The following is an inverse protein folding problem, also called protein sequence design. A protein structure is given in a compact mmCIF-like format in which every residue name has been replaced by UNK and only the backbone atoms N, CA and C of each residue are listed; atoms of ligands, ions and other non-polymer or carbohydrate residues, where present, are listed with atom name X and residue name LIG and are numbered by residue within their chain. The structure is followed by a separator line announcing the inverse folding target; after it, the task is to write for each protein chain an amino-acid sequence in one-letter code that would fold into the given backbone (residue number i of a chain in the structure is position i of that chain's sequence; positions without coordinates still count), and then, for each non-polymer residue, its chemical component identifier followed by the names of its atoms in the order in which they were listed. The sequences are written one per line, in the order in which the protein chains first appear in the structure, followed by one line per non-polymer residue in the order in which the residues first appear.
data_IF_427598298655
#
_entry.id   IF_427598298655
#
_cell.length_a   1.000
_cell.length_b   1.000
_cell.length_c   1.000
_cell.angle_alpha   90.00
_cell.angle_beta   90.00
_cell.angle_gamma   90.00
#
_symmetry.space_group_name_H-M   'P 1'
#
loop_
_entity.id
_entity.type
_entity.pdbx_description
1 polymer ?
#
# COMPACT_ATOMS: atom_id res chain seq x y z
N UNK A 1 54.21 50.25 30.27
CA UNK A 1 53.74 49.40 30.32
C UNK A 1 54.19 48.70 31.90
N UNK A 2 54.53 49.81 32.58
CA UNK A 2 54.84 49.33 33.70
C UNK A 2 54.68 49.49 35.54
N UNK A 3 53.43 50.28 35.13
CA UNK A 3 52.38 50.31 36.59
C UNK A 3 51.62 49.38 36.70
N UNK A 4 50.48 48.89 35.93
CA UNK A 4 49.49 47.53 36.12
C UNK A 4 48.16 48.55 36.50
N UNK A 5 48.39 49.62 36.43
CA UNK A 5 46.82 50.35 36.59
C UNK A 5 46.16 49.88 35.41
N UNK A 6 44.96 49.76 35.62
CA UNK A 6 43.78 49.65 34.61
C UNK A 6 43.39 51.04 33.97
N UNK A 7 43.71 50.80 32.43
CA UNK A 7 43.78 51.89 31.85
C UNK A 7 42.01 52.37 31.29
N UNK A 8 41.62 51.23 30.95
CA UNK A 8 40.19 51.14 30.50
C UNK A 8 39.46 50.11 31.60
N UNK A 9 37.86 50.63 32.12
CA UNK A 9 37.34 48.60 32.64
C UNK A 9 36.32 48.49 31.48
N UNK A 10 36.85 47.19 31.06
CA UNK A 10 35.71 46.61 30.19
C UNK A 10 34.31 46.54 30.01
N UNK A 11 33.67 46.92 29.06
CA UNK A 11 32.31 46.92 29.26
C UNK A 11 32.03 45.51 29.10
N UNK A 12 30.86 45.46 30.44
CA UNK A 12 29.45 44.25 30.08
C UNK A 12 28.69 44.17 29.16
N UNK A 13 28.95 43.47 28.17
CA UNK A 13 28.02 43.22 26.89
C UNK A 13 26.50 42.46 27.46
N UNK A 14 25.24 43.18 27.62
CA UNK A 14 24.31 41.91 27.31
C UNK A 14 24.05 41.09 26.50
N UNK A 15 23.75 39.63 26.91
CA UNK A 15 23.41 38.78 25.75
C UNK A 15 22.28 39.25 24.97
N UNK A 16 22.26 39.00 23.69
CA UNK A 16 21.93 39.14 22.48
C UNK A 16 20.93 38.01 22.42
N UNK A 17 19.93 39.00 21.59
CA UNK A 17 18.31 38.08 21.24
C UNK A 17 18.56 37.03 20.92
N UNK A 18 18.22 35.46 21.35
CA UNK A 18 18.32 34.40 20.60
C UNK A 18 17.29 34.31 19.11
N UNK A 19 18.67 33.58 18.44
CA UNK A 19 17.79 33.74 16.71
C UNK A 19 17.31 32.29 16.98
N UNK A 20 15.85 31.91 16.77
CA UNK A 20 15.43 30.52 16.82
C UNK A 20 15.71 30.01 15.68
N UNK A 21 15.58 28.80 15.72
CA UNK A 21 15.50 27.55 14.66
C UNK A 21 14.69 26.18 15.27
N UNK A 22 13.67 25.82 14.16
CA UNK A 22 13.00 24.70 14.41
C UNK A 22 13.40 23.34 13.80
N UNK A 23 14.10 22.52 14.79
CA UNK A 23 14.43 21.32 13.97
C UNK A 23 13.91 19.68 14.57
N UNK A 24 14.13 18.76 13.96
CA UNK A 24 13.27 17.32 14.00
C UNK A 24 12.07 17.57 13.70
N UNK A 25 11.45 18.45 12.79
CA UNK A 25 10.24 18.11 12.70
C UNK A 25 10.01 16.94 11.76
N UNK A 26 8.93 16.49 12.09
CA UNK A 26 8.61 15.08 12.00
C UNK A 26 6.66 15.19 11.80
N UNK A 27 6.62 14.97 10.63
CA UNK A 27 4.99 15.12 9.67
C UNK A 27 4.27 14.01 10.28
N UNK A 28 3.05 14.13 10.83
CA UNK A 28 2.02 13.31 10.90
C UNK A 28 1.65 12.06 10.20
N UNK A 29 1.35 11.04 9.42
CA UNK A 29 0.91 10.40 8.88
C UNK A 29 -0.14 9.44 9.25
N UNK A 30 -1.10 8.60 9.18
CA UNK A 30 -1.98 7.38 8.97
C UNK A 30 -1.45 6.28 9.99
N UNK A 31 -0.27 6.07 9.84
CA UNK A 31 0.36 5.43 10.67
C UNK A 31 1.47 5.77 12.06
N UNK A 32 2.03 6.67 11.89
CA UNK A 32 3.21 7.31 12.61
C UNK A 32 2.51 8.82 13.32
N UNK A 33 3.11 8.93 14.44
CA UNK A 33 2.42 10.51 14.94
C UNK A 33 3.71 11.32 14.21
N UNK A 34 3.63 12.65 14.67
CA UNK A 34 4.18 13.73 14.05
C UNK A 34 4.94 14.46 15.39
N UNK A 35 5.41 15.44 15.15
CA UNK A 35 6.54 16.00 15.64
C UNK A 35 6.58 18.00 15.05
N UNK A 36 6.51 18.60 15.93
CA UNK A 36 6.72 19.76 15.79
C UNK A 36 8.08 20.69 15.61
N UNK A 37 8.81 19.64 16.17
CA UNK A 37 10.29 20.34 16.01
C UNK A 37 10.49 20.55 17.71
N UNK A 38 11.81 20.79 18.21
CA UNK A 38 12.48 21.50 18.94
C UNK A 38 13.02 22.44 18.52
N UNK A 39 12.78 23.81 19.17
CA UNK A 39 13.15 25.07 19.24
C UNK A 39 14.47 25.32 19.55
N UNK A 40 15.81 25.42 18.75
CA UNK A 40 17.21 25.91 19.09
C UNK A 40 17.50 27.39 19.36
N UNK A 41 18.36 27.90 19.36
CA UNK A 41 19.29 29.08 19.44
C UNK A 41 20.09 28.56 17.88
N UNK A 42 20.08 29.49 16.99
CA UNK A 42 20.81 28.83 15.77
C UNK A 42 22.36 29.40 16.12
N UNK A 43 22.38 30.47 16.86
CA UNK A 43 24.03 31.16 17.19
C UNK A 43 24.87 30.38 18.29
N UNK A 44 23.73 29.63 19.19
CA UNK A 44 24.33 29.53 20.71
C UNK A 44 24.00 27.76 20.63
N UNK A 45 22.91 27.34 19.96
CA UNK A 45 22.85 26.03 20.11
C UNK A 45 22.06 25.78 21.15
N UNK A 46 21.84 26.81 22.05
CA UNK A 46 20.62 26.32 22.92
C UNK A 46 19.43 26.02 22.71
N UNK A 47 18.56 24.76 23.77
CA UNK A 47 17.90 24.29 23.31
C UNK A 47 16.81 25.47 23.61
N UNK A 48 15.79 26.12 23.43
CA UNK A 48 14.72 27.25 23.80
C UNK A 48 13.64 26.93 23.93
N UNK A 49 12.82 25.92 23.21
CA UNK A 49 11.69 25.14 23.60
C UNK A 49 11.52 23.44 23.20
N UNK A 50 10.90 22.80 23.89
CA UNK A 50 10.73 21.57 23.17
C UNK A 50 9.26 21.67 22.37
N UNK A 51 9.31 20.50 21.36
CA UNK A 51 8.12 20.71 20.47
C UNK A 51 7.02 19.54 20.65
N UNK A 52 6.01 19.47 20.56
CA UNK A 52 5.14 18.70 20.73
C UNK A 52 4.48 17.35 20.01
N UNK A 53 4.31 16.41 20.06
CA UNK A 53 3.67 14.97 19.85
C UNK A 53 2.38 15.72 18.65
N UNK A 54 2.25 15.73 17.54
CA UNK A 54 0.87 15.60 17.05
C UNK A 54 0.57 13.97 16.69
N UNK A 55 -0.64 14.07 16.66
CA UNK A 55 -1.98 12.58 16.55
C UNK A 55 -1.32 12.40 15.22
N UNK A 56 -1.48 10.69 14.93
CA UNK A 56 -2.04 10.12 13.75
C UNK A 56 -2.60 11.07 13.19
N UNK A 57 -2.43 11.01 11.43
CA UNK A 57 -3.89 11.38 10.53
C UNK A 57 -4.94 10.21 10.95
N UNK A 58 -6.02 10.79 10.81
CA UNK A 58 -7.66 9.53 10.45
C UNK A 58 -7.10 9.05 9.19
N UNK A 59 -7.67 7.76 8.62
CA UNK A 59 -8.23 7.65 7.09
C UNK A 59 -9.59 8.15 7.22
N UNK A 60 -9.50 9.07 5.87
CA UNK A 60 -10.44 9.56 5.65
C UNK A 60 -10.71 9.14 4.13
N UNK A 61 -11.45 8.53 4.00
CA UNK A 61 -12.06 7.74 2.13
C UNK A 61 -13.11 8.26 1.61
N UNK A 62 -12.36 8.61 0.25
CA UNK A 62 -13.22 8.88 -0.82
C UNK A 62 -13.02 7.78 -1.99
N UNK A 63 -14.66 7.29 -2.31
CA UNK A 63 -14.64 6.24 -3.15
C UNK A 63 -13.50 4.68 -2.92
N UNK A 64 -13.69 4.75 -1.62
CA UNK A 64 -12.98 3.54 -0.86
C UNK A 64 -11.48 3.69 -0.72
N UNK A 65 -10.73 5.24 -0.86
CA UNK A 65 -9.03 5.55 -1.26
C UNK A 65 -8.89 6.74 -0.15
N UNK A 66 -8.07 6.14 1.15
CA UNK A 66 -7.53 7.22 2.09
C UNK A 66 -6.88 8.28 1.16
N UNK A 67 -7.32 9.71 1.20
CA UNK A 67 -6.90 10.65 0.96
C UNK A 67 -5.16 11.23 1.47
N UNK A 68 -5.53 10.66 2.37
CA UNK A 68 -3.89 10.77 3.30
C UNK A 68 -2.72 9.76 2.46
N UNK A 69 -2.98 8.52 2.48
CA UNK A 69 -1.80 7.46 2.42
C UNK A 69 -2.75 6.86 1.21
N UNK A 70 -3.53 6.66 0.16
CA UNK A 70 -3.97 6.11 -0.19
C UNK A 70 -4.22 4.63 -0.56
N UNK A 71 -4.61 4.14 1.06
CA UNK A 71 -5.11 2.77 1.27
C UNK A 71 -5.87 2.49 0.98
N UNK A 72 -6.59 1.11 0.15
CA UNK A 72 -7.87 0.86 -0.13
C UNK A 72 -8.74 0.33 0.63
N UNK A 73 -9.84 0.73 1.00
CA UNK A 73 -10.66 -0.10 1.68
C UNK A 73 -11.72 -0.99 0.87
N UNK A 74 -12.26 -2.16 1.01
CA UNK A 74 -13.34 -2.73 0.33
C UNK A 74 -13.09 -3.02 -1.18
N UNK A 75 -11.76 -2.90 -1.86
CA UNK A 75 -11.35 -3.66 -2.53
C UNK A 75 -12.49 -4.36 -3.16
N UNK A 76 -12.58 -3.69 -5.00
CA UNK A 76 -14.05 -4.62 -5.69
C UNK A 76 -13.15 -5.62 -6.71
N UNK A 77 -13.72 -6.39 -7.12
CA UNK A 77 -13.45 -7.45 -7.99
C UNK A 77 -13.36 -6.32 -9.66
N UNK A 78 -12.22 -7.00 -10.41
CA UNK A 78 -12.09 -5.96 -11.50
C UNK A 78 -12.33 -4.80 -11.62
N UNK A 79 -12.16 -3.94 -10.39
CA UNK A 79 -11.15 -2.68 -10.25
C UNK A 79 -10.28 -2.80 -10.53
N UNK A 80 -9.72 -1.98 -11.34
CA UNK A 80 -8.01 -1.04 -11.35
C UNK A 80 -8.35 0.41 -10.70
N UNK A 81 -7.04 -0.32 -9.55
CA UNK A 81 -7.11 0.99 -8.49
C UNK A 81 -5.45 1.70 -9.00
N UNK A 82 -5.21 3.34 -9.18
CA UNK A 82 -3.83 3.51 -9.69
C UNK A 82 -3.33 4.18 -8.40
N UNK A 83 -2.11 3.53 -7.69
CA UNK A 83 -2.07 3.98 -6.61
C UNK A 83 -0.32 4.40 -6.49
N UNK A 84 0.65 4.62 -5.65
CA UNK A 84 1.88 4.96 -5.46
C UNK A 84 2.76 4.98 -3.81
N UNK A 85 3.41 4.60 -4.21
CA UNK A 85 4.45 4.51 -2.98
C UNK A 85 5.20 6.02 -2.96
N UNK A 86 5.86 6.41 -1.65
CA UNK A 86 6.19 7.97 -1.28
C UNK A 86 7.28 7.25 -0.28
N UNK A 87 8.41 7.75 -0.06
CA UNK A 87 9.29 7.66 1.65
C UNK A 87 8.25 8.06 2.50
N UNK A 88 7.44 8.83 2.49
CA UNK A 88 6.70 8.98 3.57
C UNK A 88 4.97 8.22 3.60
N UNK A 89 5.02 7.01 2.70
CA UNK A 89 4.43 6.32 2.61
C UNK A 89 4.48 4.65 1.49
N UNK A 90 5.85 4.64 2.26
CA UNK A 90 6.77 3.13 1.35
C UNK A 90 5.75 2.10 1.23
N UNK A 91 4.27 2.04 1.58
CA UNK A 91 3.74 0.87 1.76
C UNK A 91 2.30 1.15 1.51
N UNK A 92 1.49 0.15 0.35
CA UNK A 92 -0.12 0.64 -0.10
C UNK A 92 -0.61 -0.63 0.26
N UNK A 93 -1.47 -0.35 1.21
CA UNK A 93 -2.47 -1.35 1.67
C UNK A 93 -3.81 -1.46 0.72
N UNK A 94 -4.20 -2.81 0.72
CA UNK A 94 -5.08 -2.80 -0.13
C UNK A 94 -6.35 -3.92 0.65
N UNK A 95 -7.38 -3.64 1.46
CA UNK A 95 -8.09 -4.71 1.76
C UNK A 95 -9.08 -4.99 0.60
N UNK A 96 -9.58 -6.47 1.10
CA UNK A 96 -10.39 -6.95 -0.08
C UNK A 96 -11.27 -8.09 0.77
N UNK A 97 -12.40 -7.97 0.73
CA UNK A 97 -13.47 -9.15 1.32
C UNK A 97 -13.59 -10.15 0.25
N UNK A 98 -13.74 -11.65 0.32
CA UNK A 98 -13.65 -12.46 -0.72
C UNK A 98 -15.29 -12.63 -0.63
N UNK A 99 -15.69 -12.49 -2.44
CA UNK A 99 -17.37 -12.51 -2.02
C UNK A 99 -18.24 -14.04 -1.87
N UNK A 100 -17.11 -14.84 -2.56
CA UNK A 100 -17.02 -16.20 -2.32
C UNK A 100 -16.16 -17.06 -2.09
N UNK A 101 -16.00 -18.28 -1.93
CA UNK A 101 -14.89 -19.63 -1.89
C UNK A 101 -14.30 -19.81 -2.85
N UNK A 102 -13.08 -19.40 -3.48
CA UNK A 102 -12.51 -19.56 -4.80
C UNK A 102 -10.63 -18.81 -5.02
N UNK A 103 -10.62 -19.06 -6.50
CA UNK A 103 -8.93 -18.72 -6.42
C UNK A 103 -9.12 -17.28 -6.74
N UNK A 104 -8.53 -16.43 -6.60
CA UNK A 104 -8.54 -15.34 -6.94
C UNK A 104 -6.97 -14.57 -6.96
N UNK A 105 -6.23 -13.93 -8.24
CA UNK A 105 -5.38 -13.41 -8.74
C UNK A 105 -5.35 -11.96 -8.01
N UNK A 106 -3.96 -11.43 -7.29
CA UNK A 106 -3.97 -9.95 -7.09
C UNK A 106 -2.73 -10.13 -7.68
N UNK A 107 -2.94 -8.89 -8.70
CA UNK A 107 -1.74 -8.49 -9.50
C UNK A 107 -1.44 -7.16 -10.04
N UNK A 108 -0.06 -6.34 -10.32
CA UNK A 108 0.42 -5.02 -10.09
C UNK A 108 0.77 -4.66 -11.74
N UNK A 109 0.41 -3.63 -12.12
CA UNK A 109 1.28 -3.22 -13.51
C UNK A 109 2.15 -2.18 -13.00
N UNK A 110 3.65 -2.04 -13.28
CA UNK A 110 4.26 -0.82 -12.41
C UNK A 110 3.90 0.17 -14.09
N UNK A 111 3.59 1.82 -13.10
CA UNK A 111 3.51 2.22 -14.48
C UNK A 111 4.70 3.09 -14.54
N UNK A 112 5.63 3.41 -13.30
CA UNK A 112 6.96 3.48 -13.14
C UNK A 112 8.05 2.69 -12.85
N UNK A 113 9.08 2.32 -13.62
CA UNK A 113 10.40 1.65 -13.51
C UNK A 113 10.59 1.32 -12.15
N UNK A 114 10.20 0.16 -10.84
CA UNK A 114 10.90 0.20 -9.98
C UNK A 114 10.30 -1.04 -9.86
N UNK A 115 11.27 -1.73 -8.63
CA UNK A 115 11.13 -2.81 -8.11
C UNK A 115 10.16 -3.41 -6.83
N UNK A 116 8.98 -3.79 -6.72
CA UNK A 116 7.86 -3.82 -5.82
C UNK A 116 7.79 -4.99 -5.47
N UNK A 117 7.40 -5.31 -4.20
CA UNK A 117 7.50 -6.33 -3.22
C UNK A 117 5.65 -6.41 -3.18
N UNK A 118 4.82 -7.82 -3.77
CA UNK A 118 3.70 -8.28 -3.19
C UNK A 118 3.27 -8.96 -1.77
N UNK A 119 2.48 -8.65 -0.65
CA UNK A 119 2.43 -9.18 0.54
C UNK A 119 1.34 -9.35 0.14
N UNK A 120 0.59 -11.10 0.70
CA UNK A 120 -1.09 -10.86 0.84
C UNK A 120 -1.27 -11.68 2.56
N UNK A 121 -1.49 -11.11 3.37
CA UNK A 121 -2.04 -11.37 4.83
C UNK A 121 -3.51 -11.79 4.59
N UNK A 122 -3.61 -13.12 5.94
CA UNK A 122 -4.77 -13.11 6.09
C UNK A 122 -5.14 -11.64 7.47
N UNK A 123 -6.43 -11.56 7.54
CA UNK A 123 -6.89 -10.56 9.04
C UNK A 123 -6.34 -11.13 9.78
N UNK A 124 -6.22 -12.02 10.58
CA UNK A 124 -5.57 -12.16 11.74
C UNK A 124 -3.67 -11.82 12.06
N UNK A 125 -3.52 -12.00 10.77
CA UNK A 125 -2.22 -11.75 10.53
C UNK A 125 -1.76 -10.15 10.37
N UNK A 126 -2.62 -9.50 9.87
CA UNK A 126 -2.19 -8.01 9.77
C UNK A 126 -3.23 -7.34 10.81
N UNK A 127 -1.90 -5.94 11.12
CA UNK A 127 -2.80 -4.76 11.28
C UNK A 127 -1.63 -3.88 11.15
N UNK A 128 -1.97 -2.44 11.69
CA UNK A 128 -1.47 -1.40 11.28
C UNK A 128 0.59 -1.47 11.68
N UNK A 129 0.69 -1.83 13.08
CA UNK A 129 1.75 -2.29 13.37
C UNK A 129 2.42 -3.13 12.40
N UNK A 130 2.39 -4.10 11.58
CA UNK A 130 2.99 -4.57 10.02
C UNK A 130 3.84 -3.27 8.71
N UNK A 131 3.12 -2.62 9.00
CA UNK A 131 3.27 -1.15 8.17
C UNK A 131 4.19 -0.34 9.11
N UNK A 132 3.82 0.21 10.23
CA UNK A 132 5.09 0.73 11.01
C UNK A 132 6.16 0.22 10.92
N UNK A 133 6.53 -1.34 11.39
CA UNK A 133 7.68 -2.16 11.75
C UNK A 133 8.32 -1.77 9.92
N UNK A 134 7.55 -2.02 9.22
CA UNK A 134 7.97 -1.66 7.61
C UNK A 134 8.67 -0.54 7.41
N UNK A 135 8.09 0.97 7.88
CA UNK A 135 8.36 1.87 7.53
C UNK A 135 9.29 2.23 8.17
N UNK A 136 9.74 1.90 9.11
CA UNK A 136 10.54 1.83 10.19
C UNK A 136 11.77 1.35 9.89
N UNK A 137 11.74 0.05 9.20
CA UNK A 137 12.69 -0.15 8.35
C UNK A 137 13.34 0.13 7.22
N UNK A 138 12.55 0.64 6.39
CA UNK A 138 12.44 1.53 5.02
C UNK A 138 13.59 2.72 5.64
N UNK A 139 12.94 3.38 6.71
CA UNK A 139 13.82 4.62 6.87
C UNK A 139 15.08 4.41 7.44
N UNK A 140 15.46 3.64 8.19
CA UNK A 140 16.86 2.77 8.86
C UNK A 140 17.61 2.64 7.35
N UNK A 141 17.53 2.20 6.34
CA UNK A 141 17.73 2.26 5.25
C UNK A 141 18.35 2.98 4.59
N UNK A 142 17.71 4.19 4.46
CA UNK A 142 17.33 5.74 3.66
C UNK A 142 18.85 6.19 4.39
N UNK A 143 18.35 6.64 5.70
CA UNK A 143 19.45 6.87 6.55
C UNK A 143 20.65 6.51 7.26
N UNK A 144 20.83 4.88 6.50
CA UNK A 144 21.79 4.64 6.72
C UNK A 144 22.43 4.02 5.62
N UNK A 145 21.93 4.77 4.29
CA UNK A 145 22.34 4.20 2.76
C UNK A 145 23.15 2.71 2.68
N UNK A 146 22.41 1.85 3.29
CA UNK A 146 22.28 0.23 3.10
C UNK A 146 21.28 -0.36 2.27
N UNK A 147 22.26 -1.26 1.59
CA UNK A 147 21.25 -2.28 0.56
C UNK A 147 20.50 -3.35 1.78
N UNK A 148 19.54 -4.02 1.15
CA UNK A 148 18.97 -4.93 2.44
C UNK A 148 17.57 -5.05 1.84
N UNK A 149 17.06 -6.15 2.37
CA UNK A 149 15.44 -6.25 2.73
C UNK A 149 14.20 -5.56 3.40
N UNK A 150 13.45 -4.36 3.09
CA UNK A 150 12.37 -3.91 4.09
C UNK A 150 11.46 -5.15 4.06
N UNK A 151 11.72 -6.54 3.98
CA UNK A 151 10.44 -7.25 4.17
C UNK A 151 9.39 -6.96 5.13
N UNK A 152 7.77 -6.99 5.10
CA UNK A 152 7.25 -7.11 5.74
C UNK A 152 7.11 -8.77 6.74
N UNK A 153 6.97 -8.76 7.99
CA UNK A 153 6.81 -9.83 8.80
C UNK A 153 5.37 -9.96 8.44
N UNK A 154 4.62 -11.63 8.99
CA UNK A 154 3.51 -12.36 9.11
C UNK A 154 2.66 -12.26 7.97
N UNK A 155 2.94 -12.16 6.73
CA UNK A 155 2.63 -12.59 5.37
C UNK A 155 2.13 -14.18 5.28
N UNK A 156 1.31 -14.42 3.98
CA UNK A 156 0.88 -15.36 3.96
C UNK A 156 1.10 -16.26 2.83
N UNK A 157 1.40 -14.97 1.80
CA UNK A 157 1.83 -15.24 0.85
C UNK A 157 2.98 -13.95 0.29
N UNK A 158 3.68 -14.34 -0.50
CA UNK A 158 4.81 -13.48 -0.98
C UNK A 158 5.19 -13.23 -2.62
N UNK A 159 5.34 -12.51 -3.36
CA UNK A 159 6.16 -12.42 -4.57
C UNK A 159 6.73 -11.13 -4.98
N UNK A 160 7.43 -10.89 -5.80
CA UNK A 160 8.63 -9.61 -6.23
C UNK A 160 8.32 -9.38 -7.82
N UNK A 161 8.56 -10.90 -8.81
CA UNK A 161 8.71 -10.80 -10.05
C UNK A 161 7.72 -11.51 -10.95
N UNK A 162 6.78 -12.17 -10.49
CA UNK A 162 6.07 -12.88 -11.58
C UNK A 162 5.36 -12.21 -12.27
N UNK A 163 4.97 -10.81 -12.39
CA UNK A 163 4.46 -9.67 -13.06
C UNK A 163 4.93 -9.18 -13.85
N UNK A 164 4.36 -8.20 -15.07
CA UNK A 164 4.69 -7.55 -16.06
C UNK A 164 5.94 -6.16 -15.30
N UNK A 165 6.78 -6.47 -15.92
CA UNK A 165 7.80 -5.25 -15.92
C UNK A 165 8.21 -5.11 -13.91
N UNK A 166 8.75 -6.30 -13.66
CA UNK A 166 8.62 -6.63 -12.25
C UNK A 166 7.99 -6.35 -11.30
N UNK A 167 6.75 -6.20 -11.35
CA UNK A 167 5.43 -6.05 -10.57
C UNK A 167 5.01 -7.46 -9.60
N UNK A 168 4.25 -7.35 -8.81
CA UNK A 168 3.84 -8.87 -8.10
C UNK A 168 2.50 -9.17 -8.62
N UNK A 169 2.79 -10.54 -8.86
CA UNK A 169 1.46 -11.45 -8.85
C UNK A 169 1.33 -12.26 -7.64
N UNK A 170 0.38 -12.30 -6.96
CA UNK A 170 -0.26 -13.72 -6.24
C UNK A 170 -1.46 -14.26 -6.25
N UNK A 171 -1.29 -15.56 -6.41
CA UNK A 171 -2.87 -16.54 -6.80
C UNK A 171 -3.02 -16.94 -5.52
N UNK A 172 -4.52 -17.18 -4.70
CA UNK A 172 -5.04 -17.99 -3.48
C UNK A 172 -6.09 -17.85 -3.93
N UNK A 173 -6.61 -19.41 -2.82
CA UNK A 173 -7.57 -19.71 -2.83
C UNK A 173 -8.11 -18.89 -1.18
N UNK A 174 -9.19 -18.50 -1.75
CA UNK A 174 -9.95 -17.54 -0.35
C UNK A 174 -11.09 -18.00 -0.22
N UNK A 175 -11.57 -18.21 1.39
CA UNK A 175 -12.62 -18.46 1.52
C UNK A 175 -13.50 -17.32 1.89
N UNK A 176 -14.89 -17.17 1.28
CA UNK A 176 -16.33 -16.21 1.26
C UNK A 176 -16.03 -15.78 2.81
N UNK A 177 -16.70 -14.80 2.34
CA UNK A 177 -16.99 -13.49 3.67
C UNK A 177 -15.11 -13.28 4.43
N UNK A 178 -13.94 -13.97 4.21
CA UNK A 178 -12.87 -13.27 4.87
C UNK A 178 -12.53 -12.38 4.20
N UNK A 179 -11.53 -11.53 5.07
CA UNK A 179 -10.95 -10.34 4.37
C UNK A 179 -9.27 -10.36 4.78
N UNK A 180 -9.05 -10.11 3.94
CA UNK A 180 -7.30 -10.34 2.61
C UNK A 180 -6.94 -8.91 2.34
N UNK A 181 -5.56 -8.69 3.48
CA UNK A 181 -5.09 -7.90 2.78
C UNK A 181 -3.40 -7.71 1.72
N UNK A 182 -4.11 -7.30 0.72
CA UNK A 182 -2.70 -7.23 -0.52
C UNK A 182 -1.88 -5.82 -0.16
N UNK A 183 -0.82 -5.94 0.27
CA UNK A 183 0.05 -4.93 0.66
C UNK A 183 1.68 -5.35 -0.62
N UNK A 184 1.66 -3.61 -1.43
CA UNK A 184 2.53 -3.70 -2.56
C UNK A 184 3.52 -2.69 -1.61
N UNK A 185 4.80 -2.66 -1.29
CA UNK A 185 5.99 -2.00 -1.09
C UNK A 185 7.27 -2.53 -1.93
N UNK A 186 8.26 -1.61 -1.61
CA UNK A 186 9.56 -0.87 -2.33
C UNK A 186 10.28 -2.53 -2.16
N UNK A 187 11.34 -3.36 -3.37
CA UNK A 187 12.23 -4.15 -2.82
C UNK A 187 13.29 -3.62 -2.07
N UNK A 188 13.35 -2.79 -2.18
CA UNK A 188 14.88 -1.51 -1.96
C UNK A 188 14.10 -0.47 -1.41
N UNK A 189 14.86 0.97 -1.51
CA UNK A 189 14.50 2.24 -1.22
C UNK A 189 13.64 3.05 -1.79
N UNK A 190 13.65 2.38 -3.34
CA UNK A 190 12.38 3.03 -4.37
C UNK A 190 10.99 3.17 -4.13
N UNK A 191 10.76 4.02 -4.77
CA UNK A 191 9.28 4.17 -4.83
C UNK A 191 8.66 4.33 -6.34
N UNK A 192 7.57 4.09 -6.39
CA UNK A 192 7.05 4.51 -7.81
C UNK A 192 5.17 4.12 -7.97
N UNK A 193 4.56 4.63 -9.43
CA UNK A 193 3.34 4.18 -9.59
C UNK A 193 2.93 3.34 -10.25
N UNK A 194 2.17 2.62 -9.44
CA UNK A 194 1.44 1.18 -9.97
C UNK A 194 -0.32 1.11 -10.55
N UNK A 195 -0.53 0.46 -11.03
CA UNK A 195 -2.04 -0.04 -10.88
C UNK A 195 -1.88 -1.42 -10.46
N UNK A 196 -3.50 -1.37 -9.71
CA UNK A 196 -3.81 -2.77 -8.99
C UNK A 196 -4.97 -3.17 -9.61
N UNK A 197 -4.93 -4.61 -9.41
CA UNK A 197 -6.63 -5.31 -9.70
C UNK A 197 -6.57 -6.61 -8.80
N UNK A 198 -8.08 -6.77 -8.59
CA UNK A 198 -8.07 -7.98 -7.56
C UNK A 198 -9.00 -8.73 -8.89
N UNK A 199 -8.67 -10.02 -9.74
CA UNK A 199 -9.53 -10.43 -10.31
C UNK A 199 -10.11 -12.03 -10.06
N UNK A 200 -10.84 -12.82 -10.11
CA UNK A 200 -11.38 -14.27 -9.93
C UNK A 200 -10.62 -14.96 -11.26
N UNK A 201 -9.90 -15.96 -10.98
CA UNK A 201 -9.28 -16.85 -11.86
C UNK A 201 -10.59 -17.63 -13.12
N UNK A 202 -11.40 -17.98 -12.93
CA UNK A 202 -12.68 -18.53 -13.41
C UNK A 202 -12.37 -19.92 -13.22
N UNK A 203 -11.73 -20.86 -12.46
CA UNK A 203 -11.55 -22.16 -12.73
C UNK A 203 -12.30 -22.98 -12.20
N UNK A 204 -13.75 -22.40 -11.59
CA UNK A 204 -14.60 -23.39 -11.37
C UNK A 204 -15.75 -22.54 -11.90
N UNK A 205 -16.56 -23.16 -13.45
CA UNK A 205 -17.64 -22.80 -13.96
C UNK A 205 -18.86 -23.95 -14.14
N UNK A 206 -19.67 -23.78 -14.00
CA UNK A 206 -21.19 -24.58 -14.87
C UNK A 206 -21.58 -24.14 -16.03
N UNK A 207 -22.45 -24.66 -17.09
CA UNK A 207 -23.38 -24.07 -17.86
C UNK A 207 -25.03 -24.11 -17.45
N UNK A 208 -25.07 -22.77 -17.83
CA UNK A 208 -26.89 -22.03 -17.99
C UNK A 208 -27.49 -22.14 -18.80
N UNK A 209 -28.95 -22.37 -18.93
CA UNK A 209 -29.89 -22.16 -20.24
C UNK A 209 -29.72 -22.75 -21.16
N UNK A 210 -28.46 -24.06 -21.03
CA UNK A 210 -29.02 -25.07 -21.84
C UNK A 210 -29.88 -25.66 -22.30
N UNK A 211 -30.57 -25.64 -23.33
CA UNK A 211 -31.31 -26.55 -24.33
C UNK A 211 -30.61 -27.91 -25.57
N UNK A 212 -31.63 -28.83 -25.79
CA UNK A 212 -30.80 -30.14 -26.72
C UNK A 212 -32.03 -29.57 -27.24
N UNK A 213 -30.80 -29.69 -29.13
CA UNK A 213 -31.77 -29.29 -30.39
C UNK A 213 -32.68 -30.97 -30.37
N UNK A 214 -33.38 -30.92 -31.19
CA UNK A 214 -34.38 -32.34 -31.82
C UNK A 214 -34.24 -32.15 -33.10
N UNK A 215 -35.04 -32.75 -33.79
CA UNK A 215 -35.52 -33.02 -35.42
C UNK A 215 -35.74 -31.68 -36.03
N UNK A 216 -37.13 -30.78 -34.96
CA UNK A 216 -37.70 -29.92 -35.40
C UNK A 216 -37.84 -28.58 -34.83
N UNK A 217 -36.79 -28.43 -33.59
CA UNK A 217 -35.88 -27.26 -32.94
C UNK A 217 -34.96 -27.19 -32.99
N UNK A 218 -34.10 -25.96 -32.73
CA UNK A 218 -32.31 -26.15 -32.56
C UNK A 218 -32.67 -26.17 -30.82
N UNK A 219 -31.17 -25.87 -30.67
CA UNK A 219 -30.80 -26.52 -29.30
C UNK A 219 -29.83 -24.79 -29.18
N UNK A 220 -29.08 -24.58 -27.60
CA UNK A 220 -28.76 -24.19 -27.32
C UNK A 220 -27.66 -25.09 -26.44
N UNK A 221 -26.12 -24.90 -26.62
CA UNK A 221 -24.78 -25.06 -25.62
C UNK A 221 -24.92 -24.78 -24.14
N UNK A 222 -25.87 -23.62 -24.06
CA UNK A 222 -25.51 -23.08 -22.62
C UNK A 222 -24.63 -22.27 -22.58
N UNK A 223 -24.30 -21.39 -21.66
CA UNK A 223 -23.55 -19.93 -21.27
C UNK A 223 -22.60 -20.50 -20.27
N UNK A 224 -21.46 -20.30 -20.03
CA UNK A 224 -20.39 -21.23 -19.27
C UNK A 224 -20.57 -19.81 -18.06
N UNK A 225 -20.98 -19.81 -17.50
CA UNK A 225 -20.95 -19.00 -15.22
C UNK A 225 -19.53 -19.03 -14.93
N UNK A 226 -18.85 -18.18 -14.63
CA UNK A 226 -18.29 -18.98 -13.55
C UNK A 226 -18.89 -18.46 -11.86
N UNK A 227 -18.59 -20.01 -11.40
CA UNK A 227 -19.04 -20.35 -9.78
C UNK A 227 -18.90 -19.23 -8.76
N UNK A 228 -17.92 -18.79 -8.79
CA UNK A 228 -16.83 -17.64 -8.15
C UNK A 228 -17.62 -16.03 -8.11
N UNK A 229 -17.61 -15.93 -9.23
CA UNK A 229 -17.73 -14.28 -9.19
C UNK A 229 -18.93 -14.29 -9.91
N UNK A 230 -19.82 -15.18 -10.62
CA UNK A 230 -21.10 -15.02 -11.57
C UNK A 230 -20.87 -14.39 -13.07
N UNK A 231 -19.47 -13.97 -13.50
CA UNK A 231 -19.82 -13.66 -14.58
C UNK A 231 -19.40 -14.51 -15.73
N UNK A 232 -19.78 -14.36 -17.08
CA UNK A 232 -20.12 -14.93 -18.41
C UNK A 232 -19.03 -14.90 -18.52
N UNK A 233 -17.93 -16.43 -18.79
CA UNK A 233 -16.73 -16.76 -19.11
C UNK A 233 -16.91 -16.75 -20.43
N UNK A 234 -17.94 -18.02 -21.27
CA UNK A 234 -18.17 -18.02 -22.31
C UNK A 234 -20.01 -18.10 -22.91
N UNK A 235 -19.86 -17.51 -23.94
CA UNK A 235 -21.08 -17.61 -24.25
C UNK A 235 -21.49 -18.52 -24.94
N UNK A 236 -22.57 -19.59 -24.73
CA UNK A 236 -22.99 -20.63 -25.42
C UNK A 236 -23.19 -19.95 -27.06
N UNK A 237 -23.72 -21.47 -28.22
CA UNK A 237 -23.82 -21.19 -29.32
C UNK A 237 -25.56 -22.11 -29.30
N UNK A 238 -25.90 -21.42 -30.57
CA UNK A 238 -26.79 -22.01 -31.20
C UNK A 238 -26.93 -23.60 -31.77
N UNK A 239 -27.60 -24.02 -31.91
CA UNK A 239 -27.33 -25.52 -32.23
C UNK A 239 -28.51 -25.50 -33.16
N UNK A 240 -28.33 -26.03 -34.27
CA UNK A 240 -29.18 -26.01 -35.49
C UNK A 240 -29.90 -27.70 -35.55
N UNK A 241 -31.56 -27.64 -35.79
CA UNK A 241 -31.94 -29.24 -35.57
C UNK A 241 -31.29 -30.03 -36.26
N UNK A 242 -31.39 -30.91 -35.51
CA UNK A 242 -30.88 -32.49 -36.17
C UNK A 242 -31.24 -32.53 -37.45
N UNK A 243 -30.77 -33.65 -38.15
CA UNK A 243 -30.81 -34.22 -39.63
C UNK A 243 -32.29 -35.14 -39.90
N UNK A 244 -33.50 -35.55 -39.92
CA UNK A 244 -34.40 -37.04 -40.14
C UNK A 244 -33.56 -37.92 -40.76
#
# INVERSE_FOLDING_TARGET
DTCGKLVEQGQTLEPGEHQEAVLDVKDATCYVTGYTGDTYCSVCNIKLAEGTVTPKLEHEYEDNVCKNCGRINNAQLDTTYTSKTTNLYPFQVIQFKAPENGKYKFYCENITVWDSYGYLFKEENFNDQVIIDGIEKFNAKIENNTGGNSRLKGYWKINDDDGANSAPEITAELEKDKIYYFVVGPHSTNTGEFSITITCTHEKTHREGRTLSDCTEGGYTGDVICDTCGKLVEQGQTLEPGEH
#
